data_IF_813407807194
#
_entry.id   IF_813407807194
#
_cell.length_a   1.000
_cell.length_b   1.000
_cell.length_c   1.000
_cell.angle_alpha   90.00
_cell.angle_beta   90.00
_cell.angle_gamma   90.00
#
_symmetry.space_group_name_H-M   'P 1'
#
loop_
_entity.id
_entity.type
_entity.pdbx_description
1 polymer ?
#
# COMPACT_ATOMS: atom_id res chain seq x y z
N UNK A 1 -43.21 18.02 24.33
CA UNK A 1 -43.07 16.47 24.00
C UNK A 1 -42.34 17.21 22.59
N UNK A 2 -42.77 18.74 22.08
CA UNK A 2 -42.18 18.84 20.56
C UNK A 2 -40.58 18.79 20.54
N UNK A 3 -40.35 19.35 21.99
CA UNK A 3 -38.73 19.50 21.49
C UNK A 3 -37.76 18.23 21.66
N UNK A 4 -38.52 17.19 22.53
CA UNK A 4 -37.89 15.95 22.91
C UNK A 4 -37.51 14.98 21.14
N UNK A 5 -38.34 15.49 20.12
CA UNK A 5 -38.15 14.84 18.83
C UNK A 5 -37.25 16.04 17.90
N UNK A 6 -37.06 17.12 18.30
CA UNK A 6 -35.70 17.88 17.87
C UNK A 6 -34.57 17.60 18.29
N UNK A 7 -34.26 17.07 19.40
CA UNK A 7 -33.24 16.74 20.04
C UNK A 7 -32.43 15.08 19.62
N UNK A 8 -33.39 14.60 19.11
CA UNK A 8 -32.76 13.11 18.11
C UNK A 8 -32.52 12.87 16.78
N UNK A 9 -33.12 14.23 16.31
CA UNK A 9 -33.09 14.95 14.37
C UNK A 9 -31.26 14.96 14.48
N UNK A 10 -30.94 15.73 15.48
CA UNK A 10 -29.94 16.37 15.65
C UNK A 10 -28.99 15.26 16.09
N UNK A 11 -28.83 14.31 16.68
CA UNK A 11 -27.89 13.20 17.48
C UNK A 11 -27.90 11.96 16.11
N UNK A 12 -28.80 12.34 15.01
CA UNK A 12 -28.02 11.56 13.81
C UNK A 12 -27.12 11.88 12.91
N UNK A 13 -27.46 13.23 12.99
CA UNK A 13 -26.31 14.25 11.98
C UNK A 13 -25.32 14.01 12.23
N UNK A 14 -24.73 13.28 14.02
CA UNK A 14 -23.02 13.37 13.82
C UNK A 14 -22.37 12.03 13.30
N UNK A 15 -23.06 11.73 12.39
CA UNK A 15 -22.65 10.69 11.47
C UNK A 15 -20.83 11.66 10.62
N UNK A 16 -19.95 11.61 11.58
CA UNK A 16 -18.95 11.87 11.52
C UNK A 16 -18.53 11.52 9.69
N UNK A 17 -17.96 12.70 9.15
CA UNK A 17 -17.37 12.49 7.93
C UNK A 17 -15.97 11.78 8.33
N UNK A 18 -15.63 10.42 7.76
CA UNK A 18 -14.29 9.93 8.17
C UNK A 18 -13.59 10.52 7.39
N UNK A 19 -12.52 11.09 7.49
CA UNK A 19 -11.76 12.10 6.97
C UNK A 19 -10.52 10.92 6.06
N UNK A 20 -9.85 11.32 5.23
CA UNK A 20 -9.22 10.29 4.23
C UNK A 20 -8.11 10.34 4.94
N UNK A 21 -7.04 8.73 4.63
CA UNK A 21 -6.16 8.51 5.26
C UNK A 21 -5.19 8.61 3.96
N UNK A 22 -3.97 9.21 4.51
CA UNK A 22 -2.86 10.03 4.12
C UNK A 22 -1.63 8.58 4.79
N UNK A 23 -0.80 8.57 3.30
CA UNK A 23 0.91 7.99 3.73
C UNK A 23 1.38 9.36 3.91
N UNK A 24 1.97 9.73 5.01
CA UNK A 24 3.12 11.20 5.07
C UNK A 24 4.56 10.22 4.81
N UNK A 25 4.92 9.29 4.92
CA UNK A 25 6.08 8.55 5.29
C UNK A 25 6.49 8.13 3.96
N UNK A 26 5.72 7.73 2.90
CA UNK A 26 6.50 7.17 1.73
C UNK A 26 6.48 8.28 0.37
N UNK A 27 7.82 8.67 -0.61
CA UNK A 27 7.89 9.69 -1.05
C UNK A 27 7.74 9.00 -2.34
N UNK A 28 7.14 9.60 -3.58
CA UNK A 28 6.64 9.40 -4.83
C UNK A 28 8.50 9.51 -5.46
N UNK A 29 9.60 8.92 -4.97
CA UNK A 29 10.67 9.04 -5.52
C UNK A 29 11.90 8.08 -5.09
N UNK A 30 12.86 7.30 -5.85
CA UNK A 30 13.46 6.31 -5.52
C UNK A 30 14.49 6.69 -5.11
N UNK A 31 15.70 6.40 -3.86
CA UNK A 31 16.54 7.16 -3.51
C UNK A 31 17.68 6.00 -3.53
N UNK A 32 18.51 6.62 -4.34
CA UNK A 32 19.72 6.12 -4.81
C UNK A 32 20.85 5.88 -3.74
N UNK A 33 21.09 3.86 -3.54
CA UNK A 33 21.83 3.80 -1.83
C UNK A 33 22.48 2.32 -2.71
N UNK A 34 24.20 2.59 -1.92
CA UNK A 34 24.96 1.56 -2.42
C UNK A 34 24.31 0.05 -1.47
N UNK A 35 24.29 -1.08 -1.89
CA UNK A 35 24.66 -2.09 -1.45
C UNK A 35 25.15 -2.48 -0.21
N UNK A 36 24.89 -2.56 0.80
CA UNK A 36 25.54 -3.10 2.35
C UNK A 36 25.63 -4.82 2.26
N UNK A 37 26.39 -5.04 3.39
CA UNK A 37 26.40 -6.58 3.36
C UNK A 37 25.13 -7.04 4.41
N UNK A 38 24.75 -8.84 3.64
CA UNK A 38 23.27 -8.29 3.85
C UNK A 38 22.47 -7.92 3.11
N UNK A 39 22.34 -7.45 2.12
CA UNK A 39 21.61 -7.19 1.44
C UNK A 39 21.92 -7.42 0.14
N UNK A 40 20.71 -8.06 -1.04
CA UNK A 40 20.84 -8.46 -2.22
C UNK A 40 20.19 -7.25 -3.36
N UNK A 41 20.86 -7.78 -4.10
CA UNK A 41 20.29 -6.89 -5.35
C UNK A 41 19.26 -7.47 -6.19
N UNK A 42 18.19 -6.66 -6.62
CA UNK A 42 17.17 -7.27 -7.27
C UNK A 42 16.63 -6.81 -8.98
N UNK A 43 16.58 -7.47 -9.63
CA UNK A 43 16.49 -6.81 -11.25
C UNK A 43 14.74 -6.94 -11.60
N UNK A 44 13.70 -6.02 -11.85
CA UNK A 44 12.47 -6.33 -12.15
C UNK A 44 12.53 -5.98 -13.37
N UNK A 45 11.66 -7.50 -14.02
CA UNK A 45 11.74 -7.82 -15.33
C UNK A 45 10.08 -7.66 -15.78
N UNK A 46 8.99 -7.57 -14.53
CA UNK A 46 7.80 -7.40 -15.13
C UNK A 46 7.35 -5.91 -15.22
N UNK A 47 6.32 -5.56 -15.46
CA UNK A 47 5.88 -4.12 -15.66
C UNK A 47 4.52 -3.68 -14.34
N UNK A 48 4.45 -5.05 -13.61
CA UNK A 48 3.70 -4.53 -12.54
C UNK A 48 3.53 -3.91 -11.81
N UNK A 49 4.72 -2.94 -11.58
CA UNK A 49 5.07 -1.53 -11.12
C UNK A 49 5.49 -0.75 -11.83
N UNK A 50 5.13 -0.69 -13.36
CA UNK A 50 4.78 0.09 -14.09
C UNK A 50 3.96 1.15 -13.48
N UNK A 51 4.54 2.65 -13.63
CA UNK A 51 3.89 3.59 -13.07
C UNK A 51 4.67 4.90 -13.76
N UNK A 52 4.21 5.93 -12.42
CA UNK A 52 5.38 7.36 -11.94
C UNK A 52 6.51 7.23 -11.86
N UNK A 53 7.13 6.08 -11.20
CA UNK A 53 7.99 5.19 -11.11
C UNK A 53 8.57 4.23 -12.36
N UNK A 54 10.03 4.42 -12.36
CA UNK A 54 10.16 2.75 -13.24
C UNK A 54 11.32 2.67 -12.56
N UNK A 55 10.68 1.23 -11.64
CA UNK A 55 11.56 0.17 -10.92
C UNK A 55 12.49 -0.61 -11.91
N UNK A 56 12.27 -0.78 -13.05
CA UNK A 56 13.75 -1.21 -14.37
C UNK A 56 14.69 -1.00 -14.81
N UNK A 57 14.72 0.54 -14.37
CA UNK A 57 16.29 1.12 -14.87
C UNK A 57 17.64 0.80 -13.91
N UNK A 58 17.51 0.06 -12.95
CA UNK A 58 18.53 -0.21 -12.30
C UNK A 58 17.86 -1.40 -11.19
N UNK A 59 18.79 -2.49 -10.87
CA UNK A 59 18.92 -3.21 -9.68
C UNK A 59 18.19 -2.26 -8.34
N UNK A 60 16.82 -3.17 -7.81
CA UNK A 60 16.76 -2.52 -6.17
C UNK A 60 17.76 -3.27 -5.13
N UNK A 61 17.72 -2.51 -4.14
CA UNK A 61 18.52 -2.96 -3.45
C UNK A 61 17.46 -3.72 -2.00
N UNK A 62 17.59 -4.61 -1.92
CA UNK A 62 16.50 -4.82 -0.90
C UNK A 62 17.10 -5.51 0.47
N UNK A 63 16.68 -5.07 1.56
CA UNK A 63 17.41 -5.67 3.03
C UNK A 63 16.14 -7.15 3.45
N UNK A 64 16.46 -8.17 3.44
CA UNK A 64 15.87 -9.40 3.85
C UNK A 64 15.36 -9.63 5.20
N UNK A 65 16.38 -8.88 5.90
CA UNK A 65 15.92 -8.92 7.32
C UNK A 65 14.79 -7.75 7.74
N UNK A 66 14.74 -6.48 7.08
CA UNK A 66 13.90 -5.48 7.16
C UNK A 66 12.79 -5.61 8.18
N UNK A 67 12.28 -7.10 8.30
CA UNK A 67 10.85 -6.94 9.35
C UNK A 67 11.68 -8.07 10.67
N UNK A 68 12.54 -8.23 10.74
CA UNK A 68 13.34 -8.87 11.83
C UNK A 68 13.13 -8.49 13.16
N UNK A 69 12.50 -7.24 13.42
CA UNK A 69 12.49 -6.53 13.93
C UNK A 69 11.76 -4.92 13.54
N UNK A 70 10.87 -4.91 12.68
CA UNK A 70 10.24 -3.85 12.50
C UNK A 70 9.21 -4.41 12.33
N UNK A 71 7.75 -3.95 12.17
CA UNK A 71 6.54 -4.51 11.58
C UNK A 71 6.66 -3.23 10.10
N UNK A 72 5.55 -4.75 9.31
CA UNK A 72 4.96 -4.06 7.88
C UNK A 72 3.71 -2.56 8.22
N UNK A 73 4.72 -1.80 7.33
CA UNK A 73 3.91 -0.39 6.91
C UNK A 73 3.29 -0.58 5.78
N UNK A 74 2.12 0.09 5.80
CA UNK A 74 1.76 0.79 4.29
C UNK A 74 3.11 1.75 3.95
N UNK A 75 2.72 1.35 2.31
CA UNK A 75 3.46 1.99 1.33
C UNK A 75 4.97 1.32 1.35
N UNK A 76 5.05 0.60 2.18
CA UNK A 76 6.20 -0.47 2.05
C UNK A 76 6.79 -1.11 0.31
N UNK A 77 7.37 -0.98 0.18
CA UNK A 77 8.12 -1.31 -1.52
C UNK A 77 8.12 -3.29 -0.92
N UNK A 78 7.97 -4.48 -0.93
CA UNK A 78 8.49 -5.60 -0.41
C UNK A 78 8.70 -6.56 -1.24
N UNK A 79 10.25 -7.07 -1.07
CA UNK A 79 10.68 -7.97 -2.26
C UNK A 79 9.68 -9.63 -1.21
N UNK A 80 9.73 -10.52 -2.06
CA UNK A 80 8.71 -11.32 -1.25
C UNK A 80 8.23 -12.73 -2.35
N UNK A 81 7.96 -14.07 -1.81
CA UNK A 81 7.94 -14.73 -2.78
C UNK A 81 6.36 -15.14 -3.11
N UNK A 82 5.67 -15.55 -3.95
CA UNK A 82 4.21 -15.66 -3.81
C UNK A 82 4.08 -17.33 -3.23
N UNK A 83 3.22 -17.31 -2.22
CA UNK A 83 2.98 -19.03 -1.96
C UNK A 83 2.88 -19.90 -2.86
N UNK A 84 3.35 -21.31 -2.89
CA UNK A 84 2.94 -22.20 -4.30
C UNK A 84 2.32 -22.59 -3.83
N UNK A 85 1.55 -22.67 -5.35
CA UNK A 85 0.17 -23.26 -5.98
C UNK A 85 0.44 -23.82 -7.22
N UNK A 86 -0.92 -24.59 -7.11
CA UNK A 86 -1.08 -26.35 -7.51
C UNK A 86 -0.29 -25.57 -9.46
N UNK A 87 -0.28 -24.52 -9.82
CA UNK A 87 -0.23 -24.25 -11.41
C UNK A 87 1.14 -23.65 -11.63
N UNK A 88 2.11 -22.89 -10.56
CA UNK A 88 3.37 -22.83 -10.99
C UNK A 88 4.19 -24.16 -10.05
N UNK A 89 5.26 -24.13 -11.10
CA UNK A 89 6.01 -25.14 -11.02
C UNK A 89 7.23 -24.79 -10.01
N UNK A 90 7.44 -22.90 -10.62
CA UNK A 90 9.05 -22.56 -9.85
C UNK A 90 8.53 -21.63 -8.57
N UNK A 91 9.34 -21.03 -7.80
CA UNK A 91 9.11 -19.89 -6.81
C UNK A 91 9.09 -18.62 -7.59
N UNK A 92 7.98 -18.25 -7.72
CA UNK A 92 7.93 -16.67 -8.41
C UNK A 92 8.21 -15.82 -7.28
N UNK A 93 9.57 -14.84 -7.21
CA UNK A 93 9.54 -14.18 -6.09
C UNK A 93 8.58 -12.22 -7.17
N UNK A 94 8.57 -11.70 -6.35
CA UNK A 94 8.28 -10.15 -6.89
C UNK A 94 8.62 -9.29 -6.21
N UNK A 95 8.06 -8.28 -6.68
CA UNK A 95 8.39 -6.69 -5.52
C UNK A 95 6.79 -6.03 -5.54
N UNK A 96 6.53 -5.37 -5.01
CA UNK A 96 5.18 -4.91 -4.84
C UNK A 96 4.91 -3.69 -3.63
N UNK A 97 4.17 -3.07 -3.66
CA UNK A 97 3.75 -2.08 -2.94
C UNK A 97 2.43 -2.45 -1.63
N UNK A 98 2.61 -2.32 -0.50
CA UNK A 98 1.68 -2.52 0.49
C UNK A 98 1.09 -1.49 0.30
N UNK A 99 -0.27 -1.82 -0.20
CA UNK A 99 -1.73 -0.67 -0.05
C UNK A 99 -2.12 -0.80 1.18
N UNK A 100 -2.46 -1.86 2.10
CA UNK A 100 -3.67 -2.14 3.33
C UNK A 100 -2.34 -3.28 4.07
N UNK A 101 -3.17 -3.47 5.39
CA UNK A 101 -2.66 -3.99 6.34
C UNK A 101 -3.43 -4.78 7.06
N UNK A 102 -3.35 -6.27 7.69
CA UNK A 102 -3.80 -7.10 8.29
C UNK A 102 -5.13 -6.68 9.14
N UNK A 103 -6.36 -7.04 8.79
CA UNK A 103 -7.33 -6.47 9.41
C UNK A 103 -8.53 -5.49 8.59
N UNK A 104 -7.62 -4.86 7.59
CA UNK A 104 -7.84 -3.32 6.93
C UNK A 104 -9.49 -4.20 5.87
N UNK A 105 -10.09 -3.36 5.54
CA UNK A 105 -11.12 -3.84 4.25
C UNK A 105 -10.84 -3.06 3.46
N UNK A 106 -10.93 -3.03 2.38
CA UNK A 106 -9.84 -2.75 0.81
C UNK A 106 -11.13 -2.83 -0.28
N UNK A 107 -11.64 -1.94 -0.24
CA UNK A 107 -12.55 -1.33 -1.88
C UNK A 107 -11.70 -0.59 -3.11
N UNK A 108 -11.82 -1.01 -4.10
CA UNK A 108 -11.45 0.11 -5.12
C UNK A 108 -13.24 0.20 -5.81
N UNK A 109 -13.25 1.18 -6.02
CA UNK A 109 -13.85 2.35 -7.05
C UNK A 109 -13.48 3.13 -8.00
N UNK A 110 -13.75 2.88 -9.36
CA UNK A 110 -12.97 4.21 -10.16
C UNK A 110 -11.44 4.29 -10.21
N UNK A 111 -10.84 3.14 -10.34
CA UNK A 111 -9.36 3.54 -10.06
C UNK A 111 -9.23 3.90 -8.78
N UNK A 112 -10.04 4.22 -7.54
CA UNK A 112 -9.12 5.08 -6.50
C UNK A 112 -9.62 3.88 -5.14
N UNK A 113 -8.50 3.63 -4.77
CA UNK A 113 -8.79 2.80 -3.45
C UNK A 113 -9.14 3.12 -2.42
N UNK A 114 -9.96 2.43 -1.13
CA UNK A 114 -10.52 2.79 0.05
C UNK A 114 -10.37 1.91 1.22
N UNK A 115 -9.91 2.46 2.14
CA UNK A 115 -9.27 1.41 3.39
C UNK A 115 -10.54 1.68 4.48
N UNK A 116 -11.38 0.29 5.31
CA UNK A 116 -11.93 0.86 6.06
C UNK A 116 -13.39 2.50 5.64
N UNK A 117 -13.62 2.24 4.40
CA UNK A 117 -14.41 3.65 4.00
C UNK A 117 -13.89 4.92 3.54
N UNK A 118 -12.66 5.07 4.18
CA UNK A 118 -11.94 6.08 3.92
C UNK A 118 -11.13 6.11 2.58
N UNK A 119 -10.76 7.21 1.33
CA UNK A 119 -10.38 7.41 0.71
C UNK A 119 -8.98 7.21 0.90
N UNK A 120 -8.22 6.12 0.35
CA UNK A 120 -6.51 6.90 0.46
C UNK A 120 -5.85 7.74 -0.68
N UNK A 121 -5.70 8.84 0.27
CA UNK A 121 -5.60 9.81 -0.24
C UNK A 121 -3.49 10.03 -0.50
N UNK A 122 -3.26 8.85 -1.54
CA UNK A 122 -1.95 8.84 -1.83
C UNK A 122 -1.30 8.66 -3.27
N UNK A 123 -0.29 9.14 -3.51
CA UNK A 123 0.83 8.95 -4.99
C UNK A 123 0.39 7.82 -5.92
N UNK A 124 -0.08 6.31 -5.07
CA UNK A 124 -0.44 5.15 -5.05
C UNK A 124 -1.76 4.62 -4.91
N UNK A 125 -2.17 5.49 -4.28
CA UNK A 125 -3.86 5.28 -3.69
C UNK A 125 -5.22 5.46 -5.04
N UNK A 126 -4.63 5.51 -6.14
CA UNK A 126 -5.49 5.89 -7.50
C UNK A 126 -4.70 5.57 -8.83
N UNK A 127 -5.75 4.85 -9.93
CA UNK A 127 -5.23 4.67 -11.19
C UNK A 127 -4.82 6.22 -12.02
N UNK A 128 -4.09 6.30 -12.48
CA UNK A 128 -3.76 7.41 -13.28
C UNK A 128 -4.42 7.74 -14.93
N UNK A 129 -5.10 6.51 -14.81
CA UNK A 129 -5.83 6.06 -16.01
C UNK A 129 -6.84 7.35 -16.56
#
# INVERSE_FOLDING_TARGET
>A
MKYLMIVFVCAALLSGCKGELIDSVTKNELKAVKPQEGTISVKINDDYMLGNIDYSHSPLVVDPNAYSSNEIQRGDLVYFQYPPNRFQSAEKKSVLRVVALSGEKIRMKKGQVYIDGQRLNTFYGKDLS
#
